data_IF_482518929105
#
_entry.id   IF_482518929105
#
_cell.length_a   1.000
_cell.length_b   1.000
_cell.length_c   1.000
_cell.angle_alpha   90.00
_cell.angle_beta   90.00
_cell.angle_gamma   90.00
#
_symmetry.space_group_name_H-M   'P 1'
#
loop_
_entity.id
_entity.type
_entity.pdbx_description
1 polymer ?
#
# COMPACT_ATOMS: atom_id res chain seq x y z
N UNK A 1 19.07 -17.74 5.90
CA UNK A 1 17.87 -18.46 5.75
C UNK A 1 17.66 -17.74 7.18
N UNK A 2 16.08 -17.87 7.54
CA UNK A 2 15.59 -17.85 9.15
C UNK A 2 15.80 -19.60 9.53
N UNK A 3 15.04 -19.81 10.52
CA UNK A 3 15.06 -21.42 11.16
C UNK A 3 14.14 -22.57 10.51
N UNK A 4 13.31 -22.10 9.18
CA UNK A 4 12.74 -22.67 8.24
C UNK A 4 13.35 -22.58 6.91
N UNK A 5 14.06 -22.28 6.95
CA UNK A 5 15.47 -22.07 5.52
C UNK A 5 14.70 -21.09 4.60
N UNK A 6 14.15 -20.29 4.85
CA UNK A 6 13.56 -19.08 4.18
C UNK A 6 14.27 -17.98 4.27
N UNK A 7 14.19 -17.36 2.82
CA UNK A 7 15.09 -15.57 2.64
C UNK A 7 14.72 -15.19 3.38
N UNK A 8 15.56 -13.91 4.44
CA UNK A 8 14.90 -12.85 4.85
C UNK A 8 15.65 -12.03 4.21
N UNK A 9 14.45 -10.90 3.55
CA UNK A 9 15.20 -9.61 2.95
C UNK A 9 14.50 -8.20 3.53
N UNK A 10 14.94 -7.20 3.81
CA UNK A 10 14.56 -6.16 4.23
C UNK A 10 13.48 -5.24 2.99
N UNK A 11 12.55 -4.96 3.84
CA UNK A 11 11.67 -4.17 2.90
C UNK A 11 12.29 -3.03 1.84
N UNK A 12 13.30 -2.11 1.75
CA UNK A 12 13.86 -1.53 0.69
C UNK A 12 14.52 -2.39 -0.44
N UNK A 13 14.75 -3.87 0.10
CA UNK A 13 15.17 -4.12 -1.40
C UNK A 13 14.38 -4.94 -2.22
N UNK A 14 13.13 -5.03 -1.45
CA UNK A 14 11.69 -6.10 -2.53
C UNK A 14 10.70 -5.40 -2.28
N UNK A 15 10.73 -3.63 -1.96
CA UNK A 15 9.79 -3.17 -2.42
C UNK A 15 10.01 -1.93 -2.14
N UNK A 16 9.25 -1.16 -2.83
CA UNK A 16 8.99 0.72 -2.55
C UNK A 16 7.97 1.15 -2.08
N UNK A 17 7.79 2.10 -0.78
CA UNK A 17 6.64 2.21 -0.14
C UNK A 17 6.50 3.46 -0.53
N UNK A 18 5.25 3.97 -0.92
CA UNK A 18 4.77 5.37 -1.43
C UNK A 18 4.01 5.97 -0.11
N UNK A 19 4.23 7.14 -0.26
CA UNK A 19 3.24 8.17 0.31
C UNK A 19 2.49 8.79 -0.49
N UNK A 20 1.29 8.52 -0.16
CA UNK A 20 -0.21 9.48 -0.65
C UNK A 20 -0.06 10.57 -0.55
N UNK A 21 -0.75 11.08 -1.98
CA UNK A 21 -0.71 12.60 -2.16
C UNK A 21 -2.14 13.17 -1.98
N UNK A 22 -2.25 14.46 -2.04
CA UNK A 22 -3.58 15.00 -2.32
C UNK A 22 -4.34 15.02 -3.87
N UNK A 23 -5.47 14.23 -4.34
CA UNK A 23 -5.95 14.00 -5.13
C UNK A 23 -6.67 15.34 -6.12
N UNK A 24 -6.62 16.64 -5.31
CA UNK A 24 -7.45 17.42 -5.89
C UNK A 24 -7.41 17.91 -7.48
N UNK A 25 -5.99 17.55 -7.55
CA UNK A 25 -5.57 18.74 -9.08
C UNK A 25 -5.86 17.37 -10.00
N UNK A 26 -5.88 15.72 -9.63
CA UNK A 26 -5.79 14.71 -10.37
C UNK A 26 -7.39 14.40 -10.55
N UNK A 27 -8.02 14.32 -9.69
CA UNK A 27 -9.49 13.84 -9.27
C UNK A 27 -10.49 14.30 -10.74
N UNK A 28 -11.21 13.38 -11.34
CA UNK A 28 -11.87 13.45 -12.74
C UNK A 28 -12.71 12.70 -12.32
N UNK A 29 -14.21 12.40 -12.76
CA UNK A 29 -15.37 11.86 -13.11
C UNK A 29 -14.77 10.44 -14.20
N UNK A 30 -14.72 11.08 -15.71
CA UNK A 30 -13.92 10.31 -16.62
C UNK A 30 -12.52 9.56 -16.27
N UNK A 31 -12.18 9.52 -15.39
CA UNK A 31 -10.68 9.60 -14.64
C UNK A 31 -10.87 8.37 -14.87
N UNK A 32 -9.25 7.40 -15.41
CA UNK A 32 -8.85 5.68 -15.42
C UNK A 32 -8.35 5.16 -14.36
N UNK A 33 -7.83 5.70 -13.76
CA UNK A 33 -7.38 5.37 -12.28
C UNK A 33 -8.24 5.49 -10.94
N UNK A 34 -8.53 4.67 -10.07
CA UNK A 34 -8.60 4.39 -9.39
C UNK A 34 -8.12 5.37 -7.89
N UNK A 35 -9.18 6.23 -7.57
CA UNK A 35 -8.09 7.07 -5.93
C UNK A 35 -8.54 6.34 -4.72
N UNK A 36 -7.74 5.44 -3.73
CA UNK A 36 -7.95 4.85 -3.07
C UNK A 36 -7.42 5.40 -1.72
N UNK A 37 -8.05 5.80 -0.58
CA UNK A 37 -8.29 5.95 0.60
C UNK A 37 -7.81 4.39 1.32
N UNK A 38 -7.57 4.90 2.78
CA UNK A 38 -7.40 3.42 3.51
C UNK A 38 -8.76 2.51 4.04
N UNK A 39 -9.86 3.39 3.25
CA UNK A 39 -10.96 2.59 3.61
C UNK A 39 -11.39 1.86 2.52
N UNK A 40 -10.91 2.21 0.93
CA UNK A 40 -10.95 1.56 -0.50
C UNK A 40 -11.13 2.53 -1.34
N UNK A 41 -11.91 2.58 -2.48
CA UNK A 41 -11.73 3.50 -3.43
C UNK A 41 -12.96 4.58 -2.82
N UNK A 42 -12.36 6.04 -3.36
CA UNK A 42 -12.91 7.37 -3.12
C UNK A 42 -13.53 7.98 -4.26
N UNK A 43 -13.05 7.30 -5.01
CA UNK A 43 -13.18 8.34 -6.72
C UNK A 43 -12.21 8.07 -8.24
N UNK A 44 -11.92 8.88 -9.10
CA UNK A 44 -11.06 8.19 -10.09
C UNK A 44 -10.40 9.27 -10.60
N UNK A 45 -8.97 9.18 -10.94
CA UNK A 45 -8.35 10.29 -11.53
C UNK A 45 -7.68 9.86 -12.64
N UNK A 46 -7.26 11.12 -13.56
CA UNK A 46 -6.51 11.01 -14.61
C UNK A 46 -5.06 10.21 -14.13
N UNK A 47 -4.72 10.36 -13.27
CA UNK A 47 -3.24 10.08 -13.08
C UNK A 47 -2.90 8.86 -12.29
N UNK A 48 -1.92 8.63 -11.84
CA UNK A 48 -1.83 7.63 -10.71
C UNK A 48 0.00 7.80 -9.94
N UNK A 49 -0.16 7.19 -9.26
CA UNK A 49 1.77 7.65 -8.34
C UNK A 49 2.27 5.86 -7.94
N UNK A 50 1.26 5.24 -7.74
CA UNK A 50 1.38 4.17 -7.46
C UNK A 50 1.09 2.66 -8.43
N UNK A 51 2.07 2.04 -8.62
CA UNK A 51 1.69 0.73 -9.88
C UNK A 51 0.68 -0.36 -9.29
N UNK A 52 0.41 -0.97 -10.09
CA UNK A 52 -0.60 -2.36 -10.28
C UNK A 52 0.16 -3.08 -9.11
N UNK A 53 -0.49 -3.97 -8.98
CA UNK A 53 0.11 -5.08 -7.75
C UNK A 53 0.33 -4.91 -7.09
N UNK A 54 -0.01 -3.74 -6.02
CA UNK A 54 0.83 -3.06 -4.75
C UNK A 54 -0.93 -3.27 -3.54
N UNK A 55 0.36 -2.80 -2.33
CA UNK A 55 -0.73 -3.32 -1.14
C UNK A 55 -0.65 -1.89 -0.60
N UNK A 56 -2.39 -1.63 -0.70
CA UNK A 56 -2.06 -0.45 0.73
C UNK A 56 -2.44 -0.65 2.13
N UNK A 57 -2.01 -0.12 2.97
CA UNK A 57 -2.05 -0.16 4.28
C UNK A 57 -2.41 1.39 4.48
N UNK A 58 -3.26 1.69 5.83
CA UNK A 58 -3.69 2.78 6.51
C UNK A 58 -2.63 3.03 7.07
N UNK A 59 -3.02 4.26 7.70
CA UNK A 59 -1.99 5.18 8.48
C UNK A 59 -2.41 5.20 9.85
N UNK A 60 -3.63 5.05 9.97
CA UNK A 60 -4.63 5.52 11.26
C UNK A 60 -6.30 4.75 11.39
N UNK A 61 -6.52 3.54 12.29
CA UNK A 61 -7.74 3.34 12.16
C UNK A 61 -8.06 2.16 11.04
N UNK A 62 -7.23 2.10 10.19
CA UNK A 62 -7.18 1.36 9.05
C UNK A 62 -6.03 0.81 8.89
N UNK A 63 -5.16 0.78 9.82
CA UNK A 63 -3.60 0.01 9.62
C UNK A 63 -3.72 -1.45 9.45
N UNK A 64 -4.70 -1.92 9.98
CA UNK A 64 -4.41 -3.49 9.53
C UNK A 64 -5.31 -3.87 8.65
N UNK A 65 -5.95 -2.87 7.88
CA UNK A 65 -7.13 -3.71 6.59
C UNK A 65 -5.96 -3.63 5.31
N UNK A 66 -5.41 -4.26 5.28
CA UNK A 66 -4.40 -3.74 3.44
C UNK A 66 -5.72 -3.94 2.65
N UNK A 67 -5.20 -3.12 1.45
CA UNK A 67 -6.37 -3.64 0.40
C UNK A 67 -5.17 -3.98 -0.94
N UNK A 68 -5.30 -4.98 -1.53
CA UNK A 68 -4.31 -5.55 -2.85
C UNK A 68 -4.96 -5.47 -4.00
N UNK A 69 -4.17 -4.02 -4.87
CA UNK A 69 -4.74 -3.20 -5.98
C UNK A 69 -4.34 -4.34 -7.06
N UNK A 70 -5.12 -3.45 -8.25
CA UNK A 70 -4.49 -4.77 -9.51
C UNK A 70 -4.03 -3.59 -10.75
N UNK A 71 -4.49 -2.71 -10.66
CA UNK A 71 -4.67 -1.42 -11.28
C UNK A 71 -3.97 -0.51 -10.86
N UNK A 72 -3.25 0.37 -11.57
CA UNK A 72 -2.49 1.40 -11.10
C UNK A 72 -3.73 2.47 -10.92
N UNK A 73 -2.88 3.23 -9.42
CA UNK A 73 -3.76 4.44 -8.29
C UNK A 73 -3.53 4.88 -8.22
N UNK A 74 -4.26 6.18 -7.42
CA UNK A 74 -4.14 7.50 -6.73
C UNK A 74 -3.82 7.10 -5.19
N UNK A 75 -2.75 6.71 -4.51
CA UNK A 75 -2.63 6.84 -3.20
C UNK A 75 -3.45 8.51 -2.20
N UNK A 76 -4.07 8.45 -1.51
CA UNK A 76 -4.37 9.84 -0.68
C UNK A 76 -3.35 9.69 0.84
N UNK A 77 -2.94 10.99 1.16
CA UNK A 77 -2.21 11.04 2.26
C UNK A 77 -2.73 10.12 3.96
N UNK A 78 -3.90 9.44 3.53
CA UNK A 78 -4.18 8.44 4.76
C UNK A 78 -3.59 7.25 4.38
N UNK A 79 -3.00 6.95 3.59
CA UNK A 79 -2.46 5.94 3.23
C UNK A 79 -0.97 5.32 2.53
N UNK A 80 -0.32 4.44 2.98
CA UNK A 80 0.73 3.82 2.23
C UNK A 80 0.27 3.17 0.92
N UNK A 81 1.08 3.03 -0.27
CA UNK A 81 0.65 2.17 -1.20
C UNK A 81 2.27 1.36 -1.27
N UNK A 82 2.76 0.11 -0.87
CA UNK A 82 3.37 -0.64 -0.95
C UNK A 82 3.94 -1.28 -2.53
N UNK A 83 4.99 -0.72 -3.33
CA UNK A 83 5.06 -1.51 -4.91
C UNK A 83 5.79 -2.64 -4.32
N UNK A 84 5.52 -3.85 -4.75
CA UNK A 84 6.39 -4.92 -4.65
C UNK A 84 7.49 -5.23 -6.07
N UNK A 85 8.59 -5.26 -5.84
CA UNK A 85 9.40 -6.05 -6.84
C UNK A 85 9.51 -7.41 -7.18
N UNK A 86 8.75 -7.14 -8.47
CA UNK A 86 7.85 -8.78 -8.60
C UNK A 86 8.94 -9.57 -9.12
N UNK A 87 9.64 -9.58 -9.24
CA UNK A 87 10.49 -10.20 -9.49
C UNK A 87 11.56 -10.85 -7.90
N UNK A 88 11.42 -10.12 -7.06
CA UNK A 88 11.37 -10.84 -5.60
C UNK A 88 10.64 -11.04 -4.62
N UNK A 89 9.45 -10.26 -4.94
CA UNK A 89 8.03 -10.73 -4.07
C UNK A 89 6.78 -10.78 -4.90
N UNK A 90 5.90 -11.98 -4.76
CA UNK A 90 4.42 -11.63 -5.36
C UNK A 90 3.84 -11.25 -4.38
N UNK A 91 2.86 -10.49 -5.09
CA UNK A 91 2.05 -9.52 -4.41
C UNK A 91 1.23 -10.00 -3.76
N UNK A 92 0.19 -11.17 -4.21
CA UNK A 92 -0.69 -11.60 -3.14
C UNK A 92 0.35 -12.62 -1.76
N UNK A 93 1.47 -12.78 -1.65
CA UNK A 93 2.44 -13.04 -0.78
C UNK A 93 2.91 -11.83 0.16
N UNK A 94 2.76 -10.42 -0.53
CA UNK A 94 3.00 -9.17 0.46
C UNK A 94 1.67 -8.67 1.06
N UNK A 95 0.57 -9.11 0.10
CA UNK A 95 -0.79 -8.94 1.02
C UNK A 95 -0.69 -9.75 2.33
N UNK A 96 -0.92 -10.84 1.94
CA UNK A 96 -1.26 -11.83 2.94
C UNK A 96 -0.45 -11.82 3.65
N UNK A 97 0.51 -11.00 4.18
CA UNK A 97 2.10 -11.26 4.60
C UNK A 97 1.23 -9.59 5.92
N UNK A 98 0.64 -8.98 5.57
CA UNK A 98 0.44 -7.38 5.82
C UNK A 98 -1.12 -7.67 6.10
N UNK A 99 -1.93 -8.36 5.90
CA UNK A 99 -3.05 -9.03 6.81
C UNK A 99 -2.56 -9.74 8.61
N UNK A 100 -1.40 -10.57 8.02
CA UNK A 100 -0.81 -11.04 9.50
C UNK A 100 0.10 -10.53 10.48
N UNK A 101 0.44 -8.97 9.59
CA UNK A 101 1.30 -8.58 10.72
C UNK A 101 0.53 -7.52 11.44
N UNK A 102 0.62 -7.27 12.56
CA UNK A 102 0.40 -5.78 13.08
C UNK A 102 1.22 -4.78 13.15
N UNK A 103 0.76 -4.05 12.21
CA UNK A 103 1.12 -2.54 11.84
C UNK A 103 0.91 -1.97 12.92
N UNK A 104 -0.02 -1.95 14.07
CA UNK A 104 -0.36 -0.77 15.23
C UNK A 104 0.91 -0.85 16.41
N UNK A 105 2.09 -2.11 16.09
CA UNK A 105 3.25 -2.17 16.69
C UNK A 105 4.22 -0.89 16.19
N UNK A 106 4.23 -0.47 15.00
CA UNK A 106 4.49 0.47 14.38
C UNK A 106 4.02 1.60 14.28
N UNK A 107 2.88 1.84 14.86
CA UNK A 107 2.27 3.52 15.11
C UNK A 107 2.78 4.27 16.56
N UNK A 108 3.81 4.88 15.81
CA UNK A 108 4.50 6.05 16.81
C UNK A 108 3.10 6.93 17.31
N UNK A 109 2.24 7.38 16.96
CA UNK A 109 1.22 8.54 17.45
C UNK A 109 0.74 8.37 18.63
N UNK A 110 1.28 7.10 19.81
CA UNK A 110 0.93 7.43 20.65
C UNK A 110 2.64 7.80 21.78
N UNK A 111 2.35 8.46 22.13
CA UNK A 111 3.82 9.15 23.27
C UNK A 111 2.88 8.66 24.46
N UNK A 112 3.06 8.00 24.76
CA UNK A 112 2.83 8.01 26.63
C UNK A 112 3.89 9.29 27.19
#
# INVERSE_FOLDING_TARGET
>A
LNEKEWKVSKWNEILTIRNGKNQKQVEDADGKFPIYGSGGIMGYAKDWIVKKNSVIIGRKGNINKPILVRENFWNVDTAFGLEPVLEKINSEYLFYFCQLYNFEKLNKAVTI
#
